data_IF_857199477653
#
_entry.id   IF_857199477653
#
_cell.length_a   1.000
_cell.length_b   1.000
_cell.length_c   1.000
_cell.angle_alpha   90.00
_cell.angle_beta   90.00
_cell.angle_gamma   90.00
#
_symmetry.space_group_name_H-M   'P 1'
#
loop_
_entity.id
_entity.type
_entity.pdbx_description
1 polymer ?
#
# COMPACT_ATOMS: atom_id res chain seq x y z
N UNK A 1 -41.02 -32.03 14.88
CA UNK A 1 -40.39 -30.64 14.62
C UNK A 1 -38.46 -30.97 14.96
N UNK A 2 -37.75 -31.18 13.61
CA UNK A 2 -36.56 -31.56 14.02
C UNK A 2 -36.04 -30.31 13.09
N UNK A 3 -35.46 -29.18 14.62
CA UNK A 3 -34.50 -28.28 14.13
C UNK A 3 -33.39 -28.32 13.34
N UNK A 4 -33.79 -28.20 12.14
CA UNK A 4 -31.96 -28.83 11.04
C UNK A 4 -31.26 -27.29 11.93
N UNK A 5 -30.16 -27.83 12.65
CA UNK A 5 -28.98 -26.80 13.18
C UNK A 5 -28.52 -26.93 11.59
N UNK A 6 -28.24 -25.68 11.13
CA UNK A 6 -27.16 -25.18 10.15
C UNK A 6 -25.90 -25.50 10.85
N UNK A 7 -25.14 -25.66 10.12
CA UNK A 7 -23.43 -25.06 10.95
C UNK A 7 -23.73 -23.50 10.47
N UNK A 8 -23.43 -23.02 11.48
CA UNK A 8 -23.22 -21.48 11.72
C UNK A 8 -21.27 -21.66 11.34
N UNK A 9 -21.37 -21.45 10.47
CA UNK A 9 -19.95 -21.44 9.76
C UNK A 9 -19.11 -19.66 9.10
N UNK A 10 -18.85 -19.26 10.16
CA UNK A 10 -18.29 -17.78 9.64
C UNK A 10 -17.03 -17.95 8.36
N UNK A 11 -17.21 -17.08 7.53
CA UNK A 11 -16.34 -17.18 6.63
C UNK A 11 -15.10 -15.97 7.07
N UNK A 12 -13.91 -16.07 6.73
CA UNK A 12 -12.70 -14.84 6.83
C UNK A 12 -12.95 -14.18 5.84
N UNK A 13 -13.07 -12.94 6.05
CA UNK A 13 -13.03 -11.58 5.12
C UNK A 13 -11.97 -11.14 4.97
N UNK A 14 -10.90 -12.04 3.98
CA UNK A 14 -9.49 -11.37 3.22
C UNK A 14 -9.94 -10.12 3.07
N UNK A 15 -8.64 -9.37 3.50
CA UNK A 15 -9.01 -7.87 2.82
C UNK A 15 -7.81 -7.85 1.94
N UNK A 16 -8.70 -7.69 0.64
CA UNK A 16 -8.07 -6.97 -0.75
C UNK A 16 -7.09 -7.52 -1.41
N UNK A 17 -7.30 -7.69 -2.42
CA UNK A 17 -5.64 -8.59 -3.22
C UNK A 17 -5.26 -7.67 -4.06
N UNK A 18 -3.52 -7.62 -3.93
CA UNK A 18 -2.69 -6.52 -4.33
C UNK A 18 -2.52 -6.77 -5.79
N UNK A 19 -3.34 -6.08 -6.79
CA UNK A 19 -3.49 -6.21 -7.78
C UNK A 19 -2.21 -6.10 -9.33
N UNK A 20 -0.99 -6.89 -9.39
CA UNK A 20 0.05 -7.31 -10.04
C UNK A 20 -0.58 -6.99 -11.15
N UNK A 21 -1.23 -5.92 -11.59
CA UNK A 21 -1.15 -4.95 -13.19
C UNK A 21 -0.67 -3.36 -12.97
N UNK A 22 0.62 -3.61 -13.32
CA UNK A 22 0.90 -1.71 -13.50
C UNK A 22 0.28 -0.77 -13.15
N UNK A 23 0.35 -0.39 -12.23
CA UNK A 23 -0.50 0.45 -11.37
C UNK A 23 0.27 1.63 -11.87
N UNK A 24 -0.70 2.75 -11.87
CA UNK A 24 -0.69 4.50 -12.06
C UNK A 24 0.57 4.80 -10.91
N UNK A 25 0.16 3.81 -9.80
CA UNK A 25 1.24 4.00 -8.77
C UNK A 25 2.34 4.15 -8.74
N UNK A 26 2.94 2.91 -9.37
CA UNK A 26 4.04 2.00 -9.89
C UNK A 26 4.89 3.04 -10.91
N UNK A 27 4.02 3.62 -11.46
CA UNK A 27 4.61 4.57 -12.81
C UNK A 27 5.10 5.76 -12.29
N UNK A 28 4.04 6.38 -11.25
CA UNK A 28 4.10 7.68 -10.29
C UNK A 28 5.88 7.05 -9.67
N UNK A 29 5.67 6.48 -9.03
CA UNK A 29 6.80 5.98 -8.47
C UNK A 29 8.41 5.80 -9.35
N UNK A 30 7.88 5.03 -10.43
CA UNK A 30 9.13 4.74 -11.57
C UNK A 30 10.06 6.79 -11.89
N UNK A 31 8.64 7.01 -12.28
CA UNK A 31 8.98 8.68 -12.77
C UNK A 31 9.66 9.33 -11.87
N UNK A 32 9.77 9.34 -10.57
CA UNK A 32 9.74 9.84 -9.60
C UNK A 32 11.66 9.42 -9.40
N UNK A 33 11.67 8.16 -9.32
CA UNK A 33 12.97 7.83 -9.34
C UNK A 33 13.70 8.11 -10.53
N UNK A 34 13.23 8.16 -12.02
CA UNK A 34 14.03 8.57 -13.09
C UNK A 34 14.24 9.83 -13.06
N UNK A 35 13.38 10.88 -12.88
CA UNK A 35 13.33 12.57 -12.67
C UNK A 35 14.32 12.62 -11.52
N UNK A 36 14.65 12.20 -10.26
CA UNK A 36 15.53 12.57 -9.58
C UNK A 36 16.96 12.23 -9.67
N UNK A 37 16.86 10.98 -10.45
CA UNK A 37 18.41 10.54 -11.05
C UNK A 37 18.83 11.42 -12.02
N UNK A 38 18.36 11.81 -13.14
CA UNK A 38 18.57 12.84 -14.00
C UNK A 38 18.83 14.16 -13.77
N UNK A 39 17.70 14.61 -12.35
CA UNK A 39 18.09 15.96 -11.75
C UNK A 39 19.59 16.26 -11.03
N UNK A 40 19.97 14.83 -10.42
CA UNK A 40 20.90 14.55 -9.40
C UNK A 40 22.33 14.56 -10.76
N UNK A 41 22.10 13.87 -11.74
CA UNK A 41 23.22 13.91 -12.82
C UNK A 41 23.71 15.34 -13.69
N UNK A 42 22.57 16.00 -13.50
CA UNK A 42 22.37 17.44 -13.86
C UNK A 42 23.31 18.03 -13.12
N UNK A 43 22.65 18.36 -12.00
CA UNK A 43 23.83 19.23 -11.03
C UNK A 43 24.94 18.73 -10.39
N UNK A 44 25.21 17.24 -10.81
CA UNK A 44 27.22 16.89 -10.61
C UNK A 44 27.82 17.60 -12.19
N UNK A 45 27.23 17.72 -13.15
CA UNK A 45 28.09 18.16 -14.29
C UNK A 45 28.21 19.71 -14.23
N UNK A 46 26.82 20.35 -13.81
CA UNK A 46 27.12 21.82 -13.64
C UNK A 46 28.33 22.48 -12.71
N UNK A 47 28.10 21.24 -11.68
CA UNK A 47 29.30 21.43 -10.27
C UNK A 47 30.69 21.16 -11.24
N UNK A 48 30.86 20.35 -11.86
CA UNK A 48 32.12 20.31 -12.33
C UNK A 48 32.56 21.08 -13.57
N UNK A 49 31.54 21.37 -14.32
CA UNK A 49 31.96 22.22 -15.66
C UNK A 49 32.08 23.68 -14.58
N UNK A 50 31.56 24.45 -13.63
CA UNK A 50 31.50 25.58 -12.69
C UNK A 50 33.18 25.80 -12.57
N UNK A 51 33.65 24.79 -12.33
CA UNK A 51 34.75 24.82 -11.55
C UNK A 51 34.78 25.01 -9.66
N UNK A 52 33.79 24.99 -9.12
CA UNK A 52 32.97 25.27 -8.20
C UNK A 52 32.78 26.57 -7.56
N UNK A 53 33.01 27.17 -8.90
CA UNK A 53 32.04 28.83 -8.64
C UNK A 53 30.52 28.38 -8.78
N UNK A 54 29.80 27.52 -9.50
CA UNK A 54 28.44 27.44 -9.44
C UNK A 54 27.81 26.26 -8.58
N UNK A 55 28.79 25.80 -7.15
CA UNK A 55 28.16 25.44 -6.20
C UNK A 55 27.36 25.36 -5.05
N UNK A 56 26.44 26.76 -5.14
CA UNK A 56 25.28 26.98 -4.93
C UNK A 56 23.89 26.94 -5.99
N UNK A 57 24.56 26.83 -6.84
CA UNK A 57 23.35 26.45 -7.96
C UNK A 57 22.99 25.44 -8.35
N UNK A 58 23.80 24.29 -7.82
CA UNK A 58 24.47 22.54 -7.67
C UNK A 58 23.20 22.54 -6.76
N UNK A 59 23.77 23.18 -5.56
CA UNK A 59 23.12 22.44 -4.25
C UNK A 59 21.89 23.41 -4.21
N UNK A 60 21.05 24.24 -4.38
CA UNK A 60 19.61 24.20 -4.76
C UNK A 60 18.77 23.49 -5.59
N UNK A 61 19.69 22.78 -6.79
CA UNK A 61 18.97 21.70 -7.70
C UNK A 61 19.04 20.76 -7.30
N UNK A 62 20.25 20.11 -5.96
CA UNK A 62 20.01 18.80 -5.69
C UNK A 62 18.87 19.00 -4.53
N UNK A 63 18.82 20.19 -3.91
CA UNK A 63 17.39 20.36 -2.44
C UNK A 63 15.96 20.36 -3.54
N UNK A 64 16.38 20.87 -4.94
CA UNK A 64 14.84 20.90 -5.82
C UNK A 64 14.51 19.68 -5.97
N UNK A 65 15.60 18.70 -6.16
CA UNK A 65 15.19 17.00 -7.21
C UNK A 65 14.35 16.12 -5.90
N UNK A 66 15.37 16.52 -4.85
CA UNK A 66 14.76 15.84 -3.43
C UNK A 66 13.07 16.31 -3.37
N UNK A 67 13.16 17.41 -3.25
CA UNK A 67 11.98 18.20 -2.68
C UNK A 67 10.78 17.39 -3.95
N UNK A 68 11.29 17.73 -5.17
CA UNK A 68 10.45 16.59 -5.80
C UNK A 68 9.92 15.77 -6.23
N UNK A 69 11.07 14.84 -5.96
CA UNK A 69 11.09 13.19 -5.34
C UNK A 69 10.01 13.46 -4.61
N UNK A 70 9.88 13.91 -3.26
CA UNK A 70 9.14 13.75 -2.10
C UNK A 70 7.80 14.33 -2.59
N UNK A 71 7.47 15.31 -3.27
CA UNK A 71 6.32 15.86 -3.77
C UNK A 71 5.54 14.27 -4.57
N UNK A 72 6.08 14.20 -5.80
CA UNK A 72 5.56 12.92 -6.26
C UNK A 72 5.25 11.67 -5.49
N UNK A 73 6.08 11.19 -4.60
CA UNK A 73 5.91 10.04 -3.11
C UNK A 73 4.74 10.21 -2.50
N UNK A 74 4.64 11.89 -2.37
CA UNK A 74 3.23 12.03 -1.51
C UNK A 74 1.83 12.18 -2.11
N UNK A 75 2.11 12.12 -3.44
CA UNK A 75 1.15 11.98 -4.52
C UNK A 75 0.72 10.45 -5.30
N UNK A 76 2.13 9.59 -5.42
CA UNK A 76 1.60 8.03 -5.12
C UNK A 76 0.67 7.46 -4.00
N UNK A 77 1.15 7.90 -2.72
CA UNK A 77 0.47 8.12 -1.40
C UNK A 77 -1.09 8.34 -1.32
N UNK A 78 -1.51 9.27 -2.06
CA UNK A 78 -2.51 9.81 -1.88
C UNK A 78 -3.10 8.77 -3.09
N UNK A 79 -2.53 8.70 -4.00
CA UNK A 79 -3.57 7.55 -4.92
C UNK A 79 -3.97 5.94 -4.15
N UNK A 80 -3.20 5.56 -3.62
CA UNK A 80 -3.58 4.53 -2.88
C UNK A 80 -4.01 4.62 -1.45
N UNK A 81 -4.53 5.74 -0.88
CA UNK A 81 -5.45 6.14 -0.12
C UNK A 81 -6.52 6.54 -0.45
N UNK A 82 -6.79 6.71 -1.90
CA UNK A 82 -7.78 7.21 -2.78
C UNK A 82 -8.59 5.74 -2.97
N UNK A 83 -7.72 5.21 -3.49
CA UNK A 83 -8.04 3.96 -4.09
C UNK A 83 -8.81 2.74 -2.72
N UNK A 84 -8.09 2.56 -2.24
CA UNK A 84 -8.37 2.05 -0.64
C UNK A 84 -9.80 2.65 -0.52
N UNK A 85 -9.72 3.96 -0.28
CA UNK A 85 -11.12 4.40 0.43
C UNK A 85 -12.29 4.45 -0.50
N UNK A 86 -11.99 4.04 -1.98
CA UNK A 86 -13.05 3.54 -2.97
C UNK A 86 -13.23 2.09 -2.99
N UNK A 87 -12.51 1.39 -2.06
CA UNK A 87 -12.29 0.14 -2.46
C UNK A 87 -11.97 -0.95 -3.72
N UNK A 88 -10.61 0.05 -3.94
CA UNK A 88 -10.38 -0.38 -5.27
C UNK A 88 -9.17 -1.15 -5.05
N UNK A 89 -8.63 -2.09 -5.58
CA UNK A 89 -7.11 -2.95 -5.38
C UNK A 89 -6.49 -1.40 -5.75
N UNK A 90 -5.39 -1.75 -5.00
CA UNK A 90 -4.11 -0.65 -5.35
C UNK A 90 -2.82 -1.53 -4.82
N UNK A 91 -1.54 -1.16 -5.87
CA UNK A 91 0.04 -1.43 -5.79
C UNK A 91 0.69 -0.43 -4.76
N UNK A 92 1.66 -2.18 -4.06
CA UNK A 92 2.20 -1.33 -2.68
C UNK A 92 2.10 -1.31 -1.90
N UNK A 93 3.49 -0.47 -0.78
CA UNK A 93 2.74 -0.42 1.16
C UNK A 93 2.55 1.25 1.16
N UNK A 94 1.05 1.18 1.57
CA UNK A 94 1.31 2.68 2.55
C UNK A 94 2.11 3.04 3.47
N UNK A 95 2.61 3.84 3.45
CA UNK A 95 3.60 4.27 4.66
C UNK A 95 2.69 4.56 5.66
N UNK A 96 3.25 3.92 7.19
CA UNK A 96 2.78 3.45 8.26
C UNK A 96 1.50 3.26 8.56
N UNK A 97 1.40 2.36 7.56
CA UNK A 97 0.51 1.26 7.79
C UNK A 97 0.81 -0.22 8.01
N UNK A 98 0.80 -0.60 8.74
CA UNK A 98 1.31 -1.69 9.09
C UNK A 98 -0.09 -2.48 9.91
N UNK A 99 -1.16 -2.60 8.76
CA UNK A 99 -2.41 -3.36 9.23
C UNK A 99 -2.32 -4.54 9.18
N UNK A 100 -2.00 -5.00 10.76
CA UNK A 100 -2.57 -6.30 10.85
C UNK A 100 -3.90 -6.11 10.16
N UNK A 101 -3.98 -7.47 9.70
CA UNK A 101 -5.20 -7.70 8.65
C UNK A 101 -6.32 -8.27 9.93
N UNK A 102 -6.91 -7.41 10.34
CA UNK A 102 -8.32 -7.91 11.46
C UNK A 102 -9.22 -8.76 11.17
N UNK A 103 -9.18 -9.94 11.36
CA UNK A 103 -10.30 -10.73 10.98
C UNK A 103 -11.78 -10.67 11.52
N UNK A 104 -13.07 -10.26 10.57
CA UNK A 104 -14.15 -10.30 11.57
C UNK A 104 -14.98 -11.22 11.12
N UNK A 105 -16.01 -11.97 11.87
CA UNK A 105 -16.56 -12.56 11.84
C UNK A 105 -17.77 -12.14 11.07
N UNK A 106 -18.18 -13.18 9.55
CA UNK A 106 -19.34 -12.52 8.40
C UNK A 106 -20.84 -12.74 9.48
N UNK A 107 -21.26 -13.25 10.29
CA UNK A 107 -21.91 -13.08 11.46
C UNK A 107 -22.24 -12.28 12.50
N UNK A 108 -21.73 -11.77 12.80
CA UNK A 108 -21.49 -11.07 14.19
C UNK A 108 -20.73 -9.12 13.46
N UNK A 109 -20.51 -9.58 12.44
CA UNK A 109 -18.96 -8.20 12.27
C UNK A 109 -18.49 -8.05 13.37
N UNK A 110 -18.26 -8.68 14.48
CA UNK A 110 -17.18 -8.68 15.29
C UNK A 110 -15.77 -8.79 14.74
N UNK A 111 -14.78 -7.81 15.50
CA UNK A 111 -13.48 -8.30 14.90
C UNK A 111 -13.03 -9.66 15.86
N UNK A 112 -12.25 -10.54 15.52
CA UNK A 112 -11.74 -11.76 15.95
C UNK A 112 -10.06 -11.31 16.85
N UNK A 113 -10.40 -11.67 18.05
CA UNK A 113 -8.65 -11.23 18.93
C UNK A 113 -8.29 -13.20 18.71
N UNK A 114 -8.91 -14.42 18.30
CA UNK A 114 -8.60 -15.39 18.25
C UNK A 114 -8.76 -16.13 16.87
N UNK A 115 -7.89 -17.00 16.16
CA UNK A 115 -7.58 -17.37 15.10
C UNK A 115 -9.20 -18.33 14.71
N UNK A 116 -9.38 -18.73 15.87
CA UNK A 116 -10.67 -20.26 15.86
C UNK A 116 -12.07 -19.94 15.99
N UNK A 117 -12.65 -18.81 16.30
CA UNK A 117 -13.76 -18.50 16.98
C UNK A 117 -14.60 -16.87 17.35
N UNK A 118 -15.42 -16.74 16.69
CA UNK A 118 -15.95 -14.93 17.17
C UNK A 118 -16.48 -15.36 18.92
N UNK A 119 -15.88 -14.71 19.75
CA UNK A 119 -16.25 -14.26 21.25
C UNK A 119 -17.54 -14.03 20.98
N UNK A 120 -18.48 -13.50 19.92
CA UNK A 120 -20.04 -13.15 20.40
C UNK A 120 -20.50 -13.60 19.40
N UNK A 121 -20.14 -14.26 18.65
CA UNK A 121 -21.03 -14.83 17.66
C UNK A 121 -21.07 -16.36 17.90
N UNK A 122 -19.99 -16.41 18.27
CA UNK A 122 -20.01 -18.38 19.20
C UNK A 122 -19.78 -19.40 17.73
N UNK A 123 -19.59 -19.17 16.59
CA UNK A 123 -19.80 -20.07 15.74
C UNK A 123 -18.04 -20.13 15.28
N UNK A 124 -16.98 -21.53 14.87
CA UNK A 124 -15.82 -21.68 14.17
C UNK A 124 -15.67 -20.84 13.27
N UNK A 125 -14.91 -20.34 13.06
CA UNK A 125 -14.35 -20.26 10.91
C UNK A 125 -13.80 -20.85 10.67
N UNK A 126 -14.35 -21.15 9.55
CA UNK A 126 -13.35 -22.34 8.65
C UNK A 126 -12.37 -21.48 7.66
N UNK A 127 -10.92 -21.96 7.88
CA UNK A 127 -10.17 -21.44 7.31
C UNK A 127 -10.36 -21.62 5.81
N UNK A 128 -10.82 -21.35 4.47
CA UNK A 128 -11.06 -21.72 3.32
C UNK A 128 -10.07 -21.94 2.50
N UNK A 129 -8.81 -22.34 3.19
CA UNK A 129 -7.69 -22.19 2.70
C UNK A 129 -7.18 -23.89 1.99
N UNK A 130 -8.01 -24.91 1.60
CA UNK A 130 -7.96 -25.77 1.77
C UNK A 130 -8.37 -26.30 0.32
N UNK A 131 -8.73 -25.26 -1.02
CA UNK A 131 -9.49 -25.22 -2.40
C UNK A 131 -8.06 -24.61 -3.20
N UNK A 132 -7.20 -24.73 -3.62
CA UNK A 132 -6.43 -25.38 -4.84
C UNK A 132 -5.06 -25.75 -4.63
N UNK A 133 -5.28 -27.02 -5.20
CA UNK A 133 -3.73 -27.69 -5.22
C UNK A 133 -3.71 -28.33 -7.05
#
# INVERSE_FOLDING_TARGET
MGTIALPRTAKRIQKQVIAGRSSLESLVDRTAYVLATLQSLTAIVIFVASQGEGSGVAFVMLIGAFLQWLLLRCVAEHLRLQKKLAGVDYEGKISGTTWASVACCSLCKNVLHTEGRCDMCGPTITTDDEETK
#
